data_IF_032246949025
#
_entry.id   IF_032246949025
#
_cell.length_a   1.000
_cell.length_b   1.000
_cell.length_c   1.000
_cell.angle_alpha   90.00
_cell.angle_beta   90.00
_cell.angle_gamma   90.00
#
_symmetry.space_group_name_H-M   'P 1'
#
loop_
_entity.id
_entity.type
_entity.pdbx_description
1 polymer ?
#
# COMPACT_ATOMS: atom_id res chain seq x y z
N UNK A 1 -104.96 2.93 27.62
CA UNK A 1 -104.92 3.25 28.78
C UNK A 1 -103.43 2.63 28.85
N UNK A 2 -102.49 4.22 28.76
CA UNK A 2 -102.19 4.73 29.56
C UNK A 2 -101.55 3.94 31.13
N UNK A 3 -100.27 3.70 31.79
CA UNK A 3 -98.80 4.91 31.15
C UNK A 3 -97.88 4.71 31.82
N UNK A 4 -96.16 4.39 31.52
CA UNK A 4 -95.32 5.03 32.77
C UNK A 4 -94.75 3.68 33.52
N UNK A 5 -93.53 3.94 32.94
CA UNK A 5 -91.97 4.07 34.11
C UNK A 5 -90.65 3.66 33.05
N UNK A 6 -89.70 4.17 32.70
CA UNK A 6 -88.82 5.18 33.29
C UNK A 6 -87.99 4.06 33.60
N UNK A 7 -86.30 3.71 33.14
CA UNK A 7 -85.15 3.30 33.59
C UNK A 7 -84.16 3.44 32.94
N UNK A 8 -83.08 3.87 32.84
CA UNK A 8 -81.45 3.19 32.96
C UNK A 8 -80.98 2.97 31.07
N UNK A 9 -80.25 4.13 31.38
CA UNK A 9 -78.81 4.04 30.80
C UNK A 9 -78.20 3.52 30.03
N UNK A 10 -78.21 4.12 28.50
CA UNK A 10 -77.71 4.12 26.95
C UNK A 10 -76.50 4.93 27.44
N UNK A 11 -75.30 4.44 27.87
CA UNK A 11 -73.96 4.71 28.13
C UNK A 11 -72.94 4.31 26.72
N UNK A 12 -72.41 5.36 26.17
CA UNK A 12 -71.56 5.87 25.11
C UNK A 12 -70.42 4.34 25.00
N UNK A 13 -70.27 4.14 23.62
CA UNK A 13 -69.52 3.61 23.31
C UNK A 13 -68.89 4.41 21.76
N UNK A 14 -68.14 5.30 21.78
CA UNK A 14 -67.68 5.97 21.01
C UNK A 14 -66.43 5.99 21.49
N UNK A 15 -65.37 5.32 21.35
CA UNK A 15 -63.58 5.47 22.08
C UNK A 15 -63.02 5.25 20.35
N UNK A 16 -62.80 6.70 20.07
CA UNK A 16 -61.69 6.32 19.37
C UNK A 16 -61.13 5.76 18.44
N UNK A 17 -61.33 6.47 16.85
CA UNK A 17 -60.57 5.99 16.10
C UNK A 17 -59.89 7.40 15.46
N UNK A 18 -58.62 7.61 16.52
CA UNK A 18 -57.35 8.23 16.47
C UNK A 18 -56.35 7.89 15.24
N UNK A 19 -56.33 8.25 14.41
CA UNK A 19 -55.80 7.89 13.21
C UNK A 19 -54.27 9.15 13.54
N UNK A 20 -53.53 8.58 14.31
CA UNK A 20 -52.28 8.99 15.03
C UNK A 20 -51.96 9.79 13.61
N UNK A 21 -51.94 11.54 13.70
CA UNK A 21 -50.64 11.92 12.65
C UNK A 21 -49.23 10.92 12.49
N UNK A 22 -49.28 9.90 10.83
CA UNK A 22 -47.90 10.07 10.67
C UNK A 22 -46.95 11.10 11.20
N UNK A 23 -45.99 10.89 12.11
CA UNK A 23 -44.88 12.17 11.76
C UNK A 23 -44.01 12.14 10.81
N UNK A 24 -44.47 13.03 10.34
CA UNK A 24 -43.51 13.10 8.78
C UNK A 24 -42.36 12.89 9.04
N UNK A 25 -42.24 12.07 8.36
CA UNK A 25 -40.89 11.92 7.44
C UNK A 25 -40.36 13.42 7.13
N UNK A 26 -39.46 13.56 7.71
CA UNK A 26 -38.62 15.32 7.45
C UNK A 26 -38.42 15.10 6.09
N UNK A 27 -38.41 16.25 5.43
CA UNK A 27 -37.91 16.41 4.06
C UNK A 27 -36.60 15.55 3.60
N UNK A 28 -36.41 14.70 2.77
CA UNK A 28 -35.34 13.92 2.27
C UNK A 28 -34.23 14.54 2.10
N UNK A 29 -34.62 15.84 0.93
CA UNK A 29 -34.18 17.08 0.10
C UNK A 29 -33.46 18.14 1.52
N UNK A 30 -33.80 18.00 2.19
CA UNK A 30 -33.46 18.74 3.46
C UNK A 30 -31.52 19.19 2.84
N UNK A 31 -31.45 20.07 3.63
CA UNK A 31 -29.67 20.54 3.39
C UNK A 31 -28.89 19.93 4.62
N UNK A 32 -28.23 18.93 4.98
CA UNK A 32 -27.39 18.71 6.00
C UNK A 32 -26.02 19.37 6.51
N UNK A 33 -25.41 19.69 5.05
CA UNK A 33 -24.04 20.25 5.11
C UNK A 33 -24.29 21.22 4.10
N UNK A 34 -23.99 22.17 4.06
CA UNK A 34 -23.57 23.22 2.91
C UNK A 34 -22.01 23.24 2.80
N UNK A 35 -21.45 23.10 1.94
CA UNK A 35 -20.07 23.25 1.51
C UNK A 35 -19.79 23.91 0.11
N UNK A 36 -19.28 25.44 0.32
CA UNK A 36 -19.43 26.64 -0.53
C UNK A 36 -20.31 26.84 -0.62
N UNK A 37 -20.39 26.48 -2.09
CA UNK A 37 -22.32 26.87 -2.81
C UNK A 37 -23.06 26.15 -3.25
N UNK A 38 -22.70 24.36 -2.58
CA UNK A 38 -23.32 23.39 -2.86
C UNK A 38 -23.84 22.73 -1.39
N UNK A 39 -25.22 21.99 -1.80
CA UNK A 39 -25.31 21.27 0.01
C UNK A 39 -24.93 19.61 -0.20
N UNK A 40 -25.03 18.85 0.68
CA UNK A 40 -25.15 17.96 1.15
C UNK A 40 -26.81 17.48 1.64
N UNK A 41 -27.31 16.95 0.80
CA UNK A 41 -28.50 16.79 1.76
C UNK A 41 -28.98 15.27 2.45
N UNK A 42 -29.72 15.00 3.31
CA UNK A 42 -30.51 13.76 3.98
C UNK A 42 -30.82 12.74 3.24
N UNK A 43 -31.20 12.91 1.83
CA UNK A 43 -31.49 11.87 1.20
C UNK A 43 -30.09 11.14 0.18
N UNK A 44 -28.88 12.48 0.03
CA UNK A 44 -27.82 11.54 -0.56
C UNK A 44 -26.71 11.09 0.39
N UNK A 45 -26.89 11.59 1.97
CA UNK A 45 -26.23 10.57 3.02
C UNK A 45 -26.45 9.47 2.91
N UNK A 46 -27.95 9.19 3.26
CA UNK A 46 -28.38 7.75 3.33
C UNK A 46 -28.16 6.84 2.33
N UNK A 47 -28.31 7.48 1.12
CA UNK A 47 -27.99 6.34 -0.49
C UNK A 47 -26.30 6.40 -0.17
N UNK A 48 -25.89 7.60 0.36
CA UNK A 48 -24.12 6.90 0.68
C UNK A 48 -23.64 6.16 1.38
N UNK A 49 -24.20 5.82 2.62
CA UNK A 49 -24.17 5.21 3.44
C UNK A 49 -24.74 3.72 3.12
N UNK A 50 -25.53 3.05 2.48
CA UNK A 50 -26.31 2.13 1.56
C UNK A 50 -25.29 1.79 1.01
N UNK A 51 -24.73 2.58 0.01
CA UNK A 51 -23.48 2.40 -1.10
C UNK A 51 -22.58 1.40 -0.88
N UNK A 52 -21.72 2.15 0.39
CA UNK A 52 -20.59 2.06 1.18
C UNK A 52 -21.10 0.72 1.98
N UNK A 53 -22.02 0.12 2.56
CA UNK A 53 -22.50 -1.33 2.65
C UNK A 53 -22.04 -2.41 2.03
N UNK A 54 -22.47 -1.58 0.88
CA UNK A 54 -22.72 -3.13 -0.44
C UNK A 54 -21.32 -3.40 -0.69
N UNK A 55 -20.68 -2.44 -0.67
CA UNK A 55 -19.32 -2.34 -0.77
C UNK A 55 -18.35 -2.67 0.20
N UNK A 56 -18.74 -3.23 0.97
CA UNK A 56 -18.28 -3.67 2.31
C UNK A 56 -17.00 -2.49 3.11
N UNK A 57 -17.56 -1.09 2.99
CA UNK A 57 -16.37 -0.65 3.33
C UNK A 57 -16.07 -0.24 4.69
N UNK A 58 -14.67 -0.49 5.21
CA UNK A 58 -14.97 -0.57 6.42
C UNK A 58 -15.28 0.47 7.50
N UNK A 59 -15.62 1.73 7.15
CA UNK A 59 -16.12 2.77 7.77
C UNK A 59 -17.23 3.08 7.26
N UNK A 60 -18.42 2.18 6.97
CA UNK A 60 -19.52 2.48 6.62
C UNK A 60 -20.61 3.21 7.59
N UNK A 61 -20.65 3.83 7.62
CA UNK A 61 -21.51 4.93 9.14
C UNK A 61 -21.60 5.98 8.48
N UNK A 62 -22.46 6.70 9.53
CA UNK A 62 -23.12 8.12 8.67
C UNK A 62 -21.73 9.30 9.12
N UNK A 63 -20.98 9.27 10.16
CA UNK A 63 -20.05 10.27 9.85
C UNK A 63 -19.16 10.38 8.89
N UNK A 64 -18.59 8.78 8.42
CA UNK A 64 -17.54 8.79 7.06
C UNK A 64 -18.34 8.94 5.88
N UNK A 65 -19.69 8.94 5.46
CA UNK A 65 -20.64 9.01 4.55
C UNK A 65 -20.71 10.21 4.26
N UNK A 66 -20.80 11.24 5.34
CA UNK A 66 -20.77 12.74 5.33
C UNK A 66 -19.47 12.81 4.83
N UNK A 67 -18.54 12.45 5.32
CA UNK A 67 -17.10 12.90 5.31
C UNK A 67 -16.92 12.60 3.51
N UNK A 68 -17.76 11.43 3.15
CA UNK A 68 -17.18 11.43 1.79
C UNK A 68 -17.83 11.99 0.78
N UNK A 69 -18.87 12.75 1.13
CA UNK A 69 -20.14 13.33 0.27
C UNK A 69 -19.13 15.29 0.19
N UNK A 70 -19.01 15.73 2.01
CA UNK A 70 -18.09 16.66 1.57
C UNK A 70 -16.88 16.84 0.80
N UNK A 71 -16.24 15.68 1.09
CA UNK A 71 -14.74 15.15 0.14
C UNK A 71 -15.31 15.67 -1.48
N UNK A 72 -16.33 14.71 -1.85
CA UNK A 72 -16.70 14.73 -3.25
C UNK A 72 -17.51 16.09 -3.58
N UNK A 73 -17.78 16.76 -2.80
CA UNK A 73 -18.06 18.69 -3.12
C UNK A 73 -16.51 19.31 -3.53
N UNK A 74 -15.75 18.68 -2.58
CA UNK A 74 -14.72 19.56 -2.90
C UNK A 74 -14.05 19.26 -3.72
N UNK A 75 -14.23 17.93 -4.59
CA UNK A 75 -13.48 17.30 -5.75
C UNK A 75 -14.21 18.24 -6.92
N UNK A 76 -15.33 17.93 -6.95
CA UNK A 76 -16.23 18.89 -7.75
C UNK A 76 -15.68 20.37 -8.11
N UNK A 77 -15.70 21.04 -6.95
CA UNK A 77 -14.87 22.54 -6.31
C UNK A 77 -13.73 22.43 -7.43
N UNK A 78 -12.71 22.35 -6.60
CA UNK A 78 -11.31 22.41 -7.64
C UNK A 78 -11.17 21.83 -9.23
N UNK A 79 -12.39 21.27 -9.89
CA UNK A 79 -12.36 20.47 -10.97
C UNK A 79 -12.93 21.70 -11.63
N UNK A 80 -14.04 22.34 -11.42
CA UNK A 80 -15.25 23.63 -11.89
C UNK A 80 -13.82 24.75 -11.85
N UNK A 81 -13.00 24.99 -10.77
CA UNK A 81 -12.08 26.15 -10.86
C UNK A 81 -11.32 25.88 -12.18
N UNK A 82 -10.78 24.89 -12.32
CA UNK A 82 -9.51 24.21 -13.54
C UNK A 82 -10.87 24.48 -15.08
N UNK A 83 -11.75 24.49 -14.86
CA UNK A 83 -12.55 24.25 -16.17
C UNK A 83 -12.39 22.63 -16.45
N UNK A 84 -12.68 21.62 -15.29
CA UNK A 84 -12.53 20.36 -15.54
C UNK A 84 -13.96 19.72 -15.19
N UNK A 85 -14.37 19.25 -16.62
CA UNK A 85 -15.86 18.58 -16.52
C UNK A 85 -15.94 17.02 -16.85
N UNK A 86 -16.43 16.22 -16.15
CA UNK A 86 -16.34 14.58 -16.66
C UNK A 86 -17.88 14.64 -17.93
N UNK A 87 -17.57 14.29 -19.06
CA UNK A 87 -18.34 13.95 -20.47
C UNK A 87 -19.27 12.80 -19.62
N UNK A 88 -19.91 12.11 -20.29
CA UNK A 88 -21.16 11.35 -20.27
C UNK A 88 -20.52 10.06 -20.45
N UNK A 89 -19.47 9.97 -21.82
CA UNK A 89 -18.69 8.88 -22.02
C UNK A 89 -17.66 8.97 -21.10
N UNK A 90 -17.00 9.44 -20.13
CA UNK A 90 -16.50 9.27 -19.41
C UNK A 90 -16.78 8.47 -17.86
N UNK A 91 -18.11 9.04 -17.68
CA UNK A 91 -18.44 8.60 -17.16
C UNK A 91 -18.99 7.10 -17.41
N UNK A 92 -19.49 6.78 -17.61
CA UNK A 92 -19.69 5.50 -19.10
C UNK A 92 -19.04 4.39 -18.82
N UNK A 93 -17.51 5.03 -19.37
CA UNK A 93 -16.51 4.14 -18.98
C UNK A 93 -16.03 3.81 -17.64
N UNK A 94 -16.29 5.12 -17.04
CA UNK A 94 -16.08 4.85 -15.14
C UNK A 94 -16.76 3.59 -14.98
N UNK A 95 -17.81 3.86 -14.92
CA UNK A 95 -18.80 3.18 -14.35
C UNK A 95 -18.73 1.45 -14.56
N UNK A 96 -18.04 1.26 -15.83
CA UNK A 96 -17.90 0.06 -16.65
C UNK A 96 -16.43 -0.46 -15.72
N UNK A 97 -15.68 0.30 -15.79
CA UNK A 97 -13.99 0.00 -15.27
C UNK A 97 -14.45 -0.24 -13.55
N UNK A 98 -15.42 0.48 -12.68
CA UNK A 98 -15.62 -0.22 -11.54
C UNK A 98 -16.46 -1.18 -10.92
N UNK A 99 -17.40 -1.53 -12.03
CA UNK A 99 -17.82 -2.67 -12.19
C UNK A 99 -17.58 -3.38 -12.30
N UNK A 100 -16.39 -3.53 -13.48
CA UNK A 100 -15.20 -4.83 -13.69
C UNK A 100 -14.55 -4.96 -12.67
N UNK A 101 -14.22 -4.24 -11.46
CA UNK A 101 -13.34 -4.74 -10.32
C UNK A 101 -13.92 -5.74 -9.36
N UNK A 102 -15.26 -5.75 -9.33
CA UNK A 102 -16.02 -6.77 -8.82
C UNK A 102 -16.15 -8.16 -10.10
N UNK A 103 -15.69 -7.99 -10.75
CA UNK A 103 -15.88 -8.99 -12.28
C UNK A 103 -17.59 -9.09 -12.58
N UNK A 104 -18.02 -8.06 -12.60
CA UNK A 104 -19.52 -7.86 -12.60
C UNK A 104 -19.91 -6.58 -13.92
N UNK A 105 -20.90 -6.53 -14.82
CA UNK A 105 -21.06 -5.67 -15.53
C UNK A 105 -22.13 -4.42 -15.39
N UNK A 106 -22.23 -3.52 -15.67
CA UNK A 106 -22.59 -1.85 -15.33
C UNK A 106 -24.14 -2.48 -14.79
N UNK A 107 -25.03 -3.54 -15.58
CA UNK A 107 -26.16 -3.34 -15.44
C UNK A 107 -26.22 -3.99 -14.27
N UNK A 108 -25.71 -5.43 -14.05
CA UNK A 108 -25.41 -6.46 -13.22
C UNK A 108 -25.55 -5.48 -11.67
N UNK A 109 -23.99 -4.86 -11.96
CA UNK A 109 -23.98 -4.01 -10.83
C UNK A 109 -24.78 -3.04 -10.51
N UNK A 110 -25.58 -2.34 -11.22
CA UNK A 110 -26.69 -1.47 -10.91
C UNK A 110 -27.70 -1.38 -10.26
N UNK A 111 -28.19 -3.47 -10.95
CA UNK A 111 -29.22 -4.04 -10.37
C UNK A 111 -29.05 -4.89 -9.05
N UNK A 112 -27.86 -5.20 -8.51
CA UNK A 112 -27.47 -5.16 -7.22
C UNK A 112 -27.34 -4.09 -6.24
N UNK A 113 -27.29 -2.63 -6.58
CA UNK A 113 -27.61 -1.61 -6.06
C UNK A 113 -28.78 -1.26 -5.87
N UNK A 114 -29.36 -1.38 -7.07
CA UNK A 114 -31.23 -0.83 -6.58
C UNK A 114 -31.70 -2.22 -6.08
N UNK A 115 -31.49 -3.31 -5.82
CA UNK A 115 -31.76 -4.24 -4.79
C UNK A 115 -31.92 -4.03 -3.69
N UNK A 116 -30.53 -3.47 -2.95
CA UNK A 116 -30.21 -2.63 -1.78
C UNK A 116 -30.82 -1.45 -1.87
N UNK A 117 -31.70 -0.84 -2.57
CA UNK A 117 -32.29 0.47 -2.49
C UNK A 117 -30.96 1.85 -2.68
N UNK A 118 -30.21 1.27 -3.63
CA UNK A 118 -29.39 2.97 -3.67
C UNK A 118 -29.76 2.98 -5.64
N UNK A 119 -29.85 4.48 -5.93
CA UNK A 119 -30.17 4.98 -6.89
C UNK A 119 -28.88 4.74 -7.56
N UNK A 120 -29.08 5.16 -9.24
CA UNK A 120 -28.31 4.66 -9.85
C UNK A 120 -27.49 6.52 -9.83
N UNK A 121 -28.31 7.19 -9.99
CA UNK A 121 -27.58 8.53 -10.01
C UNK A 121 -26.21 8.60 -8.51
N UNK A 122 -26.73 7.81 -7.62
CA UNK A 122 -25.14 8.51 -6.44
C UNK A 122 -23.87 7.26 -6.93
N UNK A 123 -24.53 6.34 -7.69
CA UNK A 123 -23.09 5.58 -8.22
C UNK A 123 -22.76 6.33 -9.59
N UNK A 124 -23.68 7.05 -10.18
CA UNK A 124 -23.23 7.83 -11.27
C UNK A 124 -21.91 8.75 -10.49
N UNK A 125 -22.73 9.88 -9.71
CA UNK A 125 -22.45 10.70 -8.94
C UNK A 125 -20.79 10.36 -8.05
N UNK A 126 -20.84 9.47 -7.87
CA UNK A 126 -19.73 9.05 -6.90
C UNK A 126 -18.13 8.62 -8.50
N UNK A 127 -18.72 8.28 -9.55
CA UNK A 127 -17.82 8.51 -10.55
C UNK A 127 -17.60 9.46 -11.16
N UNK A 128 -18.00 10.53 -10.82
CA UNK A 128 -18.15 11.50 -11.60
C UNK A 128 -17.27 12.33 -10.94
N UNK A 129 -16.89 12.20 -9.38
CA UNK A 129 -16.54 12.82 -8.67
C UNK A 129 -14.84 12.22 -8.94
N UNK A 130 -14.67 11.07 -9.09
CA UNK A 130 -13.37 10.37 -9.61
C UNK A 130 -12.67 10.94 -10.15
N UNK A 131 -13.61 10.76 -11.25
CA UNK A 131 -13.10 11.09 -12.89
C UNK A 131 -12.35 12.84 -12.77
N UNK A 132 -13.54 13.50 -12.43
CA UNK A 132 -12.39 14.97 -11.82
C UNK A 132 -11.45 15.50 -11.52
N UNK A 133 -11.60 14.59 -10.24
CA UNK A 133 -10.45 14.21 -8.93
C UNK A 133 -9.35 13.78 -9.70
N UNK A 134 -9.12 12.85 -10.52
CA UNK A 134 -7.82 12.32 -10.83
C UNK A 134 -7.81 13.27 -12.39
N UNK A 135 -8.57 13.83 -13.05
CA UNK A 135 -7.88 14.54 -13.99
C UNK A 135 -7.69 16.24 -13.26
N UNK A 136 -7.97 16.71 -11.90
CA UNK A 136 -7.42 17.54 -11.34
C UNK A 136 -5.79 17.26 -11.06
N UNK A 137 -5.82 15.83 -9.97
CA UNK A 137 -4.52 15.47 -9.85
C UNK A 137 -3.53 15.45 -11.09
N UNK A 138 -3.80 15.09 -12.51
CA UNK A 138 -3.04 15.35 -13.32
C UNK A 138 -2.43 16.22 -14.07
N UNK A 139 -3.88 16.89 -13.97
CA UNK A 139 -2.91 18.14 -14.49
C UNK A 139 -2.08 19.52 -13.63
N UNK A 140 -2.68 19.71 -12.10
CA UNK A 140 -2.25 20.13 -11.04
C UNK A 140 -0.70 19.43 -10.32
N UNK A 141 -0.91 18.21 -10.23
CA UNK A 141 0.18 17.75 -8.78
C UNK A 141 0.90 16.73 -9.64
N UNK A 142 0.68 16.72 -10.52
CA UNK A 142 1.48 15.28 -11.08
C UNK A 142 2.55 15.76 -11.77
N UNK A 143 3.07 17.27 -12.40
CA UNK A 143 3.88 17.97 -13.23
C UNK A 143 4.51 18.58 -11.81
N UNK A 144 4.44 18.63 -10.64
CA UNK A 144 4.93 18.93 -9.76
C UNK A 144 5.97 17.75 -8.84
N UNK A 145 5.39 16.80 -8.99
CA UNK A 145 6.12 15.60 -8.58
C UNK A 145 7.41 15.40 -8.87
N UNK A 146 8.56 15.36 -8.60
CA UNK A 146 9.92 14.28 -9.06
C UNK A 146 10.40 13.56 -8.47
N UNK A 147 10.81 12.86 -8.68
CA UNK A 147 11.53 11.60 -8.12
C UNK A 147 13.18 11.60 -8.19
N UNK A 148 13.61 12.45 -7.22
CA UNK A 148 15.14 12.21 -7.18
C UNK A 148 16.08 11.41 -7.66
N UNK A 149 17.41 11.06 -7.84
CA UNK A 149 17.92 10.00 -7.88
C UNK A 149 18.42 9.52 -6.70
N UNK A 150 18.92 10.56 -5.63
CA UNK A 150 19.33 10.17 -4.39
C UNK A 150 18.26 9.74 -3.40
N UNK A 151 17.00 9.84 -3.57
CA UNK A 151 15.38 9.39 -3.20
C UNK A 151 15.40 7.99 -3.80
N UNK A 152 15.64 8.09 -4.86
CA UNK A 152 15.46 6.14 -5.68
C UNK A 152 16.56 5.58 -4.68
N UNK A 153 17.73 5.77 -5.11
CA UNK A 153 18.84 5.32 -4.45
C UNK A 153 18.78 4.94 -3.05
N UNK A 154 17.73 5.93 -2.42
CA UNK A 154 17.39 5.72 -0.47
C UNK A 154 16.47 4.98 -0.49
N UNK A 155 15.85 4.40 -1.28
CA UNK A 155 14.30 3.43 -1.08
C UNK A 155 15.00 1.64 -1.33
N UNK A 156 15.83 1.84 -2.15
CA UNK A 156 16.63 0.76 -2.91
C UNK A 156 17.44 0.34 -1.84
N UNK A 157 17.86 1.45 -1.06
CA UNK A 157 19.00 0.62 0.12
C UNK A 157 18.33 0.08 1.31
N UNK A 158 17.11 1.17 1.01
CA UNK A 158 16.25 0.27 2.02
C UNK A 158 15.58 -1.25 2.15
N UNK A 159 15.22 -1.36 1.19
CA UNK A 159 14.69 -2.34 0.48
C UNK A 159 15.85 -3.63 0.65
N UNK A 160 17.36 -3.17 0.23
CA UNK A 160 18.22 -3.98 0.42
C UNK A 160 18.95 -4.63 1.93
N UNK A 161 18.11 -3.41 2.47
CA UNK A 161 18.65 -3.70 4.48
C UNK A 161 17.29 -4.04 5.32
N UNK A 162 16.34 -4.11 4.57
CA UNK A 162 15.30 -4.43 5.25
C UNK A 162 15.08 -6.66 5.28
N UNK A 163 15.23 -6.71 6.10
CA UNK A 163 15.36 -8.68 6.38
C UNK A 163 13.80 -8.76 5.69
N UNK A 164 14.32 -9.69 4.59
CA UNK A 164 12.76 -10.61 4.45
C UNK A 164 12.86 -11.90 5.38
N UNK A 165 11.57 -12.19 5.57
CA UNK A 165 10.88 -13.42 6.41
C UNK A 165 11.35 -14.32 5.77
N UNK A 166 12.11 -15.00 6.23
CA UNK A 166 12.80 -16.39 5.61
C UNK A 166 12.07 -17.57 6.55
N UNK A 167 11.59 -17.73 7.71
CA UNK A 167 10.93 -18.66 8.69
C UNK A 167 9.84 -17.89 9.81
N UNK A 168 9.05 -18.69 10.07
CA UNK A 168 7.64 -18.60 10.78
C UNK A 168 7.35 -19.52 12.06
N UNK A 169 6.97 -18.63 12.80
CA UNK A 169 6.48 -19.55 13.79
C UNK A 169 4.81 -19.57 14.40
N UNK A 170 3.71 -20.49 14.25
CA UNK A 170 2.51 -20.51 13.77
C UNK A 170 1.76 -21.44 14.64
N UNK A 171 1.48 -20.98 15.22
CA UNK A 171 0.14 -21.86 15.88
C UNK A 171 -0.75 -22.31 14.56
N UNK A 172 -1.65 -23.49 14.64
CA UNK A 172 -3.16 -23.68 13.81
C UNK A 172 -4.26 -23.99 14.66
N UNK A 173 -5.36 -23.98 14.34
CA UNK A 173 -6.94 -24.59 14.67
C UNK A 173 -7.55 -24.23 13.49
N UNK A 174 -7.64 -26.36 13.35
CA UNK A 174 -8.60 -26.40 13.00
C UNK A 174 -9.66 -27.09 13.15
N UNK A 175 -11.06 -26.26 12.81
CA UNK A 175 -12.44 -26.79 13.03
C UNK A 175 -13.24 -27.57 11.95
N UNK A 176 -13.89 -28.87 12.29
CA UNK A 176 -14.41 -29.10 11.56
C UNK A 176 -15.35 -28.88 10.37
N UNK A 177 -15.58 -29.00 9.47
CA UNK A 177 -17.00 -28.24 8.79
C UNK A 177 -17.20 -29.77 7.50
N UNK A 178 -17.86 -30.83 7.97
CA UNK A 178 -18.45 -31.29 7.58
C UNK A 178 -19.81 -31.48 6.47
N UNK A 179 -20.05 -31.38 5.73
CA UNK A 179 -21.33 -31.37 5.36
C UNK A 179 -22.93 -30.92 5.55
N UNK A 180 -23.38 -29.84 5.61
CA UNK A 180 -24.01 -29.86 6.28
C UNK A 180 -23.97 -28.79 8.24
N UNK A 181 -22.32 -28.52 8.17
CA UNK A 181 -22.14 -27.81 9.50
C UNK A 181 -21.10 -27.10 9.18
N UNK A 182 -20.95 -26.26 7.84
CA UNK A 182 -19.72 -25.23 7.35
C UNK A 182 -19.86 -23.82 7.69
N UNK A 183 -21.33 -23.67 7.64
CA UNK A 183 -21.79 -22.09 8.44
C UNK A 183 -21.74 -21.74 9.74
N UNK A 184 -21.96 -23.06 10.56
CA UNK A 184 -21.70 -23.30 12.48
C UNK A 184 -20.00 -22.69 12.28
N UNK A 185 -19.47 -24.03 11.85
CA UNK A 185 -18.14 -23.83 11.82
C UNK A 185 -17.31 -22.74 11.26
N UNK A 186 -18.00 -21.75 10.04
CA UNK A 186 -17.52 -20.81 9.90
C UNK A 186 -18.06 -19.25 10.63
N UNK A 187 -19.59 -19.31 11.60
CA UNK A 187 -19.55 -18.55 12.76
C UNK A 187 -18.46 -18.85 13.89
N UNK A 188 -17.99 -19.77 14.24
CA UNK A 188 -17.24 -20.18 15.23
C UNK A 188 -15.92 -19.62 15.05
N UNK A 189 -15.32 -19.77 13.69
CA UNK A 189 -14.22 -19.09 13.50
C UNK A 189 -14.03 -17.92 13.70
N UNK A 190 -15.45 -17.28 13.72
CA UNK A 190 -15.10 -15.54 12.95
C UNK A 190 -15.28 -15.11 14.38
N UNK A 191 -15.79 -16.07 14.99
CA UNK A 191 -16.49 -15.15 16.62
C UNK A 191 -15.15 -15.57 17.45
N UNK A 192 -14.32 -16.89 17.46
CA UNK A 192 -12.47 -16.38 17.57
C UNK A 192 -11.68 -15.78 17.19
N UNK A 193 -11.63 -15.18 15.79
CA UNK A 193 -11.04 -13.72 15.46
C UNK A 193 -11.54 -12.79 16.39
N UNK A 194 -12.60 -12.41 16.75
CA UNK A 194 -12.87 -11.37 17.01
C UNK A 194 -12.73 -11.21 18.89
N UNK A 195 -12.49 -12.56 19.42
CA UNK A 195 -11.93 -12.79 20.94
C UNK A 195 -10.66 -13.26 21.06
N UNK A 196 -10.16 -13.87 20.30
CA UNK A 196 -8.65 -14.11 20.82
C UNK A 196 -7.98 -12.65 20.59
N UNK A 197 -6.92 -12.20 21.65
CA UNK A 197 -6.09 -11.21 21.85
C UNK A 197 -4.97 -11.23 21.79
N UNK A 198 -4.11 -12.61 22.03
CA UNK A 198 -2.69 -12.67 22.80
C UNK A 198 -2.97 -14.30 21.90
N UNK A 199 -1.66 -15.07 22.06
CA UNK A 199 -0.92 -16.40 22.07
C UNK A 199 -1.90 -16.96 22.66
N UNK A 200 -2.00 -16.83 24.33
CA UNK A 200 -2.77 -17.55 25.12
C UNK A 200 -4.09 -18.03 25.34
N UNK A 201 -5.04 -16.72 24.29
CA UNK A 201 -6.29 -17.20 23.85
C UNK A 201 -6.20 -18.39 23.04
N UNK A 202 -5.43 -18.21 21.47
CA UNK A 202 -5.48 -18.80 20.66
C UNK A 202 -5.21 -19.82 20.85
N UNK A 203 -4.06 -20.04 22.38
CA UNK A 203 -3.67 -22.12 22.88
C UNK A 203 -5.08 -22.13 23.20
N UNK A 204 -5.84 -21.26 24.00
CA UNK A 204 -6.96 -22.10 25.05
C UNK A 204 -7.54 -22.41 23.47
N UNK A 205 -8.29 -21.95 22.52
CA UNK A 205 -9.34 -22.11 21.78
C UNK A 205 -8.98 -23.70 20.94
N UNK A 206 -7.45 -23.86 20.93
CA UNK A 206 -6.90 -24.60 19.95
C UNK A 206 -7.38 -25.78 20.66
N UNK A 207 -7.23 -25.70 22.05
CA UNK A 207 -7.09 -26.74 22.73
C UNK A 207 -8.70 -27.49 22.53
N UNK A 208 -9.46 -26.18 22.47
CA UNK A 208 -10.61 -26.55 22.94
C UNK A 208 -11.49 -27.00 21.66
N UNK A 209 -11.12 -26.49 20.67
CA UNK A 209 -11.99 -26.53 19.26
C UNK A 209 -11.14 -27.65 18.21
N UNK A 210 -9.92 -27.37 18.31
CA UNK A 210 -9.15 -27.59 17.17
C UNK A 210 -9.58 -29.45 17.09
N UNK A 211 -9.28 -29.91 15.57
CA UNK A 211 -9.99 -31.61 15.01
C UNK A 211 -7.86 -31.83 15.09
N UNK A 212 -7.09 -31.43 15.46
CA UNK A 212 -5.67 -31.64 14.93
C UNK A 212 -4.92 -32.23 16.15
N UNK A 213 -3.79 -33.16 16.39
CA UNK A 213 -3.12 -33.11 17.38
C UNK A 213 -1.85 -32.46 17.45
N UNK A 214 -2.04 -31.19 16.71
CA UNK A 214 -0.82 -30.07 17.05
C UNK A 214 -2.17 -29.28 18.45
N UNK A 215 -3.47 -29.76 18.50
CA UNK A 215 -4.20 -29.33 19.68
C UNK A 215 -3.49 -29.49 21.10
N UNK A 216 -3.12 -30.63 21.13
CA UNK A 216 -2.56 -31.00 22.33
C UNK A 216 -1.18 -30.01 23.21
N UNK A 217 -0.46 -29.87 22.03
CA UNK A 217 0.66 -28.99 22.19
C UNK A 217 0.21 -27.33 21.87
N UNK A 218 -1.00 -26.80 21.81
CA UNK A 218 -1.71 -25.80 21.88
C UNK A 218 -2.09 -24.75 20.43
N UNK A 219 -1.88 -25.87 19.65
CA UNK A 219 -1.91 -25.61 17.57
C UNK A 219 -0.48 -25.51 17.63
N UNK A 220 0.26 -25.52 18.42
CA UNK A 220 1.86 -25.03 18.16
C UNK A 220 2.89 -25.87 16.73
N UNK A 221 2.45 -25.25 15.55
CA UNK A 221 3.57 -25.81 15.12
C UNK A 221 5.36 -25.49 15.23
N UNK A 222 6.35 -26.01 14.70
CA UNK A 222 7.78 -25.56 14.90
C UNK A 222 8.31 -24.85 13.92
N UNK A 223 9.25 -24.18 14.07
CA UNK A 223 9.96 -22.92 13.35
C UNK A 223 10.20 -23.77 11.97
N UNK A 224 9.68 -23.09 10.57
CA UNK A 224 10.23 -23.55 9.42
C UNK A 224 9.83 -22.15 8.65
N UNK A 225 10.83 -22.68 7.20
CA UNK A 225 11.43 -21.94 6.48
C UNK A 225 9.84 -21.76 5.63
N UNK A 226 9.86 -19.98 5.30
CA UNK A 226 8.67 -19.64 4.66
C UNK A 226 8.28 -20.46 3.40
N UNK A 227 9.12 -20.81 2.89
CA UNK A 227 9.25 -21.49 1.41
C UNK A 227 8.51 -22.70 1.43
N UNK A 228 8.42 -23.48 2.97
CA UNK A 228 7.67 -24.74 3.25
C UNK A 228 6.26 -24.84 3.21
N UNK A 229 5.59 -23.20 3.24
CA UNK A 229 4.38 -23.00 3.02
C UNK A 229 3.59 -23.18 2.15
N UNK A 230 2.47 -23.68 1.84
CA UNK A 230 1.26 -23.99 0.31
C UNK A 230 1.52 -22.36 0.04
N UNK A 231 1.36 -22.47 -1.58
CA UNK A 231 1.98 -20.93 -1.95
C UNK A 231 0.74 -19.84 -1.60
N UNK A 232 -0.52 -20.23 -1.59
CA UNK A 232 -1.75 -19.94 -0.89
C UNK A 232 -1.49 -19.20 0.73
N UNK A 233 -0.90 -19.81 0.97
CA UNK A 233 -0.95 -19.39 2.39
C UNK A 233 0.35 -18.16 2.81
N UNK A 234 1.23 -18.12 1.71
CA UNK A 234 2.45 -16.81 2.11
C UNK A 234 2.08 -15.86 1.88
N UNK A 235 1.12 -15.68 1.18
CA UNK A 235 0.87 -13.97 1.11
C UNK A 235 -0.40 -13.45 2.27
N UNK A 236 -1.24 -14.42 2.83
CA UNK A 236 -1.85 -14.32 4.24
C UNK A 236 -0.85 -14.28 5.56
N UNK A 237 0.00 -15.26 5.47
CA UNK A 237 1.24 -14.95 6.50
C UNK A 237 2.38 -13.90 6.42
N UNK A 238 2.30 -13.37 5.51
CA UNK A 238 3.05 -11.91 4.96
C UNK A 238 2.64 -10.78 5.85
N UNK A 239 1.41 -11.06 5.57
CA UNK A 239 0.76 -9.62 5.42
C UNK A 239 0.04 -9.44 7.00
N UNK A 240 0.34 -10.91 7.72
CA UNK A 240 0.15 -10.59 9.58
C UNK A 240 1.38 -10.01 9.72
N UNK A 241 1.27 -9.56 11.22
CA UNK A 241 2.64 -9.40 12.21
C UNK A 241 2.34 -10.13 13.34
N UNK A 242 3.61 -10.53 14.06
CA UNK A 242 3.68 -11.33 15.16
C UNK A 242 2.25 -10.71 16.05
N UNK A 243 1.79 -11.94 16.72
CA UNK A 243 0.76 -11.79 17.65
C UNK A 243 -0.61 -11.39 17.29
N UNK A 244 -0.71 -11.65 15.27
CA UNK A 244 -1.71 -11.62 15.03
C UNK A 244 -2.65 -13.06 14.64
N UNK A 245 -3.60 -13.05 14.65
CA UNK A 245 -4.49 -14.46 14.09
C UNK A 245 -5.18 -13.85 12.69
N UNK A 246 -5.37 -15.05 12.05
CA UNK A 246 -5.93 -14.90 10.53
C UNK A 246 -7.10 -14.68 10.08
N UNK A 247 -7.81 -14.47 9.53
CA UNK A 247 -9.71 -14.58 8.55
C UNK A 247 -9.52 -16.17 8.89
N UNK A 248 -10.57 -16.40 8.68
CA UNK A 248 -11.06 -17.84 8.49
C UNK A 248 -10.78 -18.05 7.15
N UNK A 249 -10.21 -19.46 6.86
CA UNK A 249 -9.59 -20.52 5.95
C UNK A 249 -10.34 -21.33 5.69
N UNK A 250 -11.61 -21.44 4.46
CA UNK A 250 -12.33 -22.35 4.35
C UNK A 250 -11.31 -23.78 3.30
N UNK A 251 -11.25 -24.86 3.37
CA UNK A 251 -10.87 -25.89 3.10
C UNK A 251 -11.66 -26.79 2.99
N UNK A 252 -11.45 -28.11 2.08
CA UNK A 252 -12.50 -28.69 2.09
C UNK A 252 -12.92 -29.18 3.19
N UNK A 253 -14.56 -29.49 3.99
CA UNK A 253 -14.52 -30.43 5.26
C UNK A 253 -13.74 -29.48 6.17
N UNK A 254 -12.99 -28.28 6.63
CA UNK A 254 -12.65 -27.72 7.60
C UNK A 254 -12.46 -26.07 7.29
N UNK A 255 -13.17 -25.39 8.51
CA UNK A 255 -12.20 -23.96 8.31
C UNK A 255 -10.77 -23.82 9.56
N UNK A 256 -9.91 -23.29 9.07
CA UNK A 256 -8.62 -23.08 9.40
C UNK A 256 -8.04 -21.76 10.01
N UNK A 257 -7.76 -21.66 11.39
CA UNK A 257 -7.63 -20.31 11.69
C UNK A 257 -5.63 -20.43 11.91
N UNK A 258 -4.87 -19.80 11.82
CA UNK A 258 -3.49 -19.31 12.29
C UNK A 258 -3.50 -18.54 13.12
N UNK A 259 -1.99 -18.74 13.93
CA UNK A 259 -1.81 -17.19 14.81
C UNK A 259 -0.42 -17.30 14.54
N UNK A 260 -0.22 -16.04 13.90
CA UNK A 260 1.46 -15.91 13.74
C UNK A 260 2.31 -15.66 15.04
N UNK A 261 2.56 -16.75 15.72
CA UNK A 261 3.77 -16.20 17.01
C UNK A 261 5.01 -15.32 16.86
N UNK A 262 5.63 -15.50 15.74
CA UNK A 262 6.80 -14.95 15.63
C UNK A 262 7.42 -15.12 14.37
N UNK A 263 8.47 -14.11 13.78
CA UNK A 263 8.69 -14.36 12.03
C UNK A 263 10.72 -14.17 12.60
N UNK A 264 11.21 -14.50 11.73
CA UNK A 264 12.70 -14.65 11.52
C UNK A 264 13.11 -14.34 10.24
N UNK A 265 13.82 -13.22 9.68
CA UNK A 265 14.12 -12.78 8.44
C UNK A 265 15.79 -12.50 8.27
N UNK A 266 16.21 -12.54 6.90
CA UNK A 266 17.69 -12.69 6.68
C UNK A 266 17.86 -11.85 5.61
N UNK A 267 18.59 -10.99 5.22
CA UNK A 267 18.92 -10.03 4.57
C UNK A 267 19.26 -10.60 3.07
N UNK A 268 18.76 -10.30 2.17
CA UNK A 268 19.28 -11.20 0.85
C UNK A 268 20.61 -11.25 0.70
N UNK A 269 21.11 -12.13 0.01
CA UNK A 269 22.37 -12.60 -0.69
C UNK A 269 23.18 -11.24 -0.82
N UNK A 270 24.87 -10.84 -0.51
CA UNK A 270 25.03 -9.44 -1.19
C UNK A 270 24.77 -8.59 -0.80
N UNK A 271 23.81 -8.69 -0.05
CA UNK A 271 23.14 -7.04 0.79
C UNK A 271 24.16 -6.56 1.63
N UNK A 272 24.64 -7.58 2.43
CA UNK A 272 26.12 -6.97 3.14
C UNK A 272 27.54 -6.65 2.27
N UNK A 273 27.66 -7.23 1.05
CA UNK A 273 28.82 -7.10 0.75
C UNK A 273 28.21 -5.56 -0.35
N UNK A 274 30.30 -4.79 0.09
CA UNK A 274 30.37 -3.97 -0.25
C UNK A 274 30.84 -3.88 -1.64
N UNK A 275 30.11 -2.73 -2.55
CA UNK A 275 31.16 -2.64 -3.77
C UNK A 275 31.67 -1.06 -4.28
N UNK A 276 32.89 -0.97 -4.15
CA UNK A 276 33.70 0.90 -3.91
C UNK A 276 33.21 1.02 -5.66
N UNK A 277 32.98 2.14 -5.65
CA UNK A 277 33.85 2.28 -7.33
C UNK A 277 34.51 3.91 -6.97
N UNK A 278 35.80 3.69 -7.37
CA UNK A 278 36.98 4.80 -6.62
C UNK A 278 37.82 5.09 -7.83
N UNK A 279 38.09 6.37 -7.60
CA UNK A 279 39.59 6.75 -8.88
C UNK A 279 40.76 6.47 -7.98
N UNK A 280 41.67 5.74 -8.39
CA UNK A 280 43.38 5.65 -8.17
C UNK A 280 44.02 7.11 -9.14
N UNK A 281 44.95 7.94 -8.72
CA UNK A 281 45.36 8.80 -9.57
C UNK A 281 46.97 9.18 -9.14
N UNK A 282 47.99 8.56 -9.77
CA UNK A 282 49.71 8.68 -9.60
C UNK A 282 50.05 9.56 -10.15
N UNK A 283 50.56 10.38 -9.37
CA UNK A 283 50.70 12.03 -9.67
C UNK A 283 52.42 12.02 -8.64
N UNK A 284 53.10 12.64 -9.84
CA UNK A 284 54.65 13.01 -9.73
C UNK A 284 55.10 13.90 -8.46
N UNK A 285 54.21 14.35 -7.55
CA UNK A 285 54.46 14.69 -6.23
C UNK A 285 53.77 14.99 -5.34
N UNK A 286 53.92 15.07 -4.11
CA UNK A 286 52.59 15.09 -2.64
C UNK A 286 52.11 16.72 -2.69
N UNK A 287 52.79 17.22 -3.40
CA UNK A 287 52.38 18.80 -3.90
C UNK A 287 50.78 19.14 -4.90
N UNK A 288 51.46 18.49 -5.97
CA UNK A 288 50.42 18.28 -7.09
C UNK A 288 49.24 17.34 -6.58
N UNK A 289 49.34 16.54 -6.13
CA UNK A 289 48.45 15.89 -5.54
C UNK A 289 47.08 16.91 -4.43
N UNK A 290 48.03 17.06 -3.06
CA UNK A 290 47.54 17.98 -2.96
C UNK A 290 46.43 19.19 -3.48
N UNK A 291 47.07 19.71 -4.39
CA UNK A 291 46.30 20.49 -5.24
C UNK A 291 45.79 20.32 -6.16
N UNK A 292 45.08 19.04 -6.45
CA UNK A 292 44.51 18.45 -7.81
C UNK A 292 43.26 18.05 -6.62
N UNK A 293 43.45 17.02 -5.99
CA UNK A 293 42.52 17.24 -4.42
C UNK A 293 41.58 18.23 -4.94
N UNK A 294 42.37 19.38 -3.58
CA UNK A 294 41.73 20.74 -3.13
C UNK A 294 40.80 21.21 -4.28
N UNK A 295 41.26 20.97 -5.59
CA UNK A 295 40.22 21.57 -7.13
C UNK A 295 38.77 20.72 -7.40
N UNK A 296 39.02 19.06 -6.69
CA UNK A 296 38.33 18.60 -7.76
C UNK A 296 37.07 17.79 -6.09
N UNK A 297 36.02 18.67 -6.95
CA UNK A 297 34.44 18.18 -6.25
C UNK A 297 33.70 16.58 -6.33
N UNK A 298 34.48 16.40 -7.79
CA UNK A 298 33.95 15.16 -7.94
C UNK A 298 34.75 13.85 -8.66
N UNK A 299 34.53 13.02 -8.83
CA UNK A 299 35.44 11.71 -9.82
C UNK A 299 35.81 11.78 -11.04
N UNK A 300 34.71 12.69 -11.41
CA UNK A 300 34.69 13.09 -12.78
C UNK A 300 35.99 14.25 -13.27
N UNK A 301 36.17 15.74 -11.89
CA UNK A 301 37.00 16.65 -11.90
C UNK A 301 38.82 15.83 -11.87
N UNK A 302 38.72 14.72 -11.50
CA UNK A 302 39.95 14.20 -11.73
C UNK A 302 40.75 14.06 -12.96
N UNK A 303 39.60 13.32 -13.54
CA UNK A 303 39.28 12.98 -15.32
C UNK A 303 39.77 14.37 -16.30
N UNK A 304 39.50 15.86 -15.89
CA UNK A 304 39.57 16.90 -16.40
C UNK A 304 40.97 16.94 -16.30
N UNK A 305 41.62 16.93 -14.73
CA UNK A 305 43.37 17.58 -14.57
C UNK A 305 44.04 16.24 -15.45
N UNK A 306 43.32 14.92 -15.31
CA UNK A 306 44.42 13.97 -16.34
C UNK A 306 44.70 14.03 -17.68
N UNK A 307 43.33 15.65 -18.49
CA UNK A 307 44.21 15.35 -20.19
C UNK A 307 45.28 15.22 -20.40
N UNK A 308 45.24 14.42 -20.89
CA UNK A 308 46.91 14.04 -21.74
C UNK A 308 47.64 13.23 -21.17
N UNK A 309 47.32 12.87 -20.20
CA UNK A 309 48.62 11.86 -18.98
C UNK A 309 48.20 10.48 -19.58
N UNK A 310 49.07 9.41 -19.82
CA UNK A 310 48.83 7.99 -19.59
C UNK A 310 47.63 7.82 -19.15
N UNK A 311 46.77 6.49 -19.75
CA UNK A 311 45.55 5.93 -18.91
C UNK A 311 46.09 5.04 -17.41
N UNK A 312 47.16 4.81 -17.77
CA UNK A 312 47.92 3.94 -16.46
C UNK A 312 48.04 5.06 -15.50
N UNK A 313 47.80 6.05 -15.35
CA UNK A 313 48.41 7.18 -14.08
C UNK A 313 46.92 6.97 -13.83
N UNK A 314 45.73 7.23 -14.62
CA UNK A 314 44.28 7.90 -13.49
C UNK A 314 43.82 6.51 -14.30
N UNK A 315 42.97 5.98 -12.97
CA UNK A 315 42.10 4.61 -13.14
C UNK A 315 40.72 4.44 -12.45
N UNK A 316 39.81 4.16 -13.00
CA UNK A 316 38.17 4.35 -12.21
C UNK A 316 38.17 2.89 -12.10
N UNK A 317 37.69 2.15 -10.95
CA UNK A 317 37.66 0.87 -10.19
C UNK A 317 36.19 0.52 -9.87
N UNK A 318 35.57 -0.23 -10.48
CA UNK A 318 34.23 -0.85 -9.48
C UNK A 318 34.61 -2.17 -8.88
N UNK A 319 35.01 -1.97 -7.72
CA UNK A 319 35.24 -3.75 -7.26
C UNK A 319 34.58 -3.98 -5.76
N UNK A 320 34.64 -4.97 -5.83
CA UNK A 320 33.55 -5.62 -4.37
C UNK A 320 35.40 -5.11 -3.11
N UNK A 321 34.58 -4.62 -2.25
CA UNK A 321 35.19 -4.70 -1.00
C UNK A 321 36.55 -5.11 -0.71
N UNK A 322 36.84 -6.51 -0.52
CA UNK A 322 37.35 -7.86 -0.41
C UNK A 322 38.25 -8.13 -1.82
N UNK A 323 38.07 -7.20 -2.79
CA UNK A 323 39.17 -7.48 -3.80
C UNK A 323 39.84 -5.93 -4.03
N UNK A 324 39.93 -5.11 -3.19
CA UNK A 324 40.71 -3.68 -3.20
C UNK A 324 41.83 -4.32 -2.53
N UNK A 325 43.26 -3.75 -2.93
CA UNK A 325 44.01 -3.84 -1.93
C UNK A 325 44.33 -2.96 -0.58
N UNK A 326 44.70 -4.32 0.22
CA UNK A 326 44.60 -3.56 1.98
C UNK A 326 44.64 -2.42 2.36
N UNK A 327 45.91 -1.57 1.57
CA UNK A 327 46.40 -0.85 1.62
C UNK A 327 45.38 1.15 1.45
N UNK A 328 44.86 0.44 0.08
CA UNK A 328 43.92 1.37 -0.99
C UNK A 328 42.35 1.00 0.02
N UNK A 329 42.09 -0.37 0.39
CA UNK A 329 40.63 -0.23 1.52
C UNK A 329 40.90 0.62 2.50
N UNK A 330 42.14 -0.08 3.27
CA UNK A 330 41.39 0.77 4.66
C UNK A 330 41.76 2.76 4.45
N UNK A 331 42.04 3.17 3.46
CA UNK A 331 41.89 4.83 3.28
C UNK A 331 40.42 5.05 2.37
N UNK A 332 40.10 4.12 1.67
CA UNK A 332 38.41 4.71 1.15
C UNK A 332 37.59 4.03 1.91
N UNK A 333 38.12 3.23 3.21
CA UNK A 333 36.71 2.82 4.29
C UNK A 333 36.77 4.10 5.14
N UNK A 334 37.15 5.47 5.22
CA UNK A 334 36.81 6.60 6.12
C UNK A 334 36.16 7.86 5.32
N UNK A 335 36.46 7.68 3.96
CA UNK A 335 36.35 8.37 3.26
C UNK A 335 34.67 8.27 2.74
N UNK A 336 34.15 9.26 2.41
CA UNK A 336 32.43 10.04 2.24
C UNK A 336 32.21 9.73 0.54
N UNK A 337 31.49 9.88 -0.10
CA UNK A 337 30.78 9.89 -1.39
C UNK A 337 31.86 11.28 -1.76
N UNK A 338 32.53 11.01 -3.17
CA UNK A 338 33.67 12.08 -3.54
C UNK A 338 34.77 12.84 -2.66
N UNK A 339 35.21 12.12 -1.52
CA UNK A 339 36.07 12.36 -0.45
C UNK A 339 37.57 11.90 -1.17
N UNK A 340 38.72 12.41 -0.72
CA UNK A 340 39.70 12.14 -1.57
C UNK A 340 40.55 11.86 -0.34
N UNK A 341 41.75 10.90 -0.55
CA UNK A 341 42.83 10.50 0.61
C UNK A 341 43.99 10.62 -0.55
N UNK A 342 45.26 11.33 -0.33
CA UNK A 342 46.45 11.32 -0.54
C UNK A 342 47.56 10.97 0.41
N UNK A 343 48.68 10.02 -0.63
CA UNK A 343 49.57 9.46 0.09
C UNK A 343 50.62 9.32 -0.83
N UNK A 344 51.71 9.97 0.18
CA UNK A 344 53.05 10.07 -0.35
C UNK A 344 53.56 8.38 -0.54
N UNK A 345 54.02 8.22 -1.73
CA UNK A 345 55.04 7.17 -2.36
C UNK A 345 56.05 7.47 -3.04
N UNK A 346 57.34 7.67 -1.80
CA UNK A 346 58.83 7.52 -2.47
C UNK A 346 59.41 8.79 -3.20
N UNK A 347 58.59 9.89 -3.31
CA UNK A 347 58.92 10.92 -4.17
C UNK A 347 57.69 11.28 -4.88
N UNK A 348 56.80 10.40 -5.19
CA UNK A 348 55.64 10.52 -6.25
C UNK A 348 54.39 10.71 -5.06
N UNK A 349 53.04 10.36 -5.92
CA UNK A 349 51.98 10.34 -4.41
C UNK A 349 50.87 10.05 -5.37
N UNK A 350 49.95 8.97 -4.72
CA UNK A 350 48.73 8.49 -5.28
C UNK A 350 47.73 8.71 -4.45
N UNK A 351 46.87 9.69 -5.21
CA UNK A 351 45.67 10.21 -5.06
C UNK A 351 44.75 9.21 -5.13
N UNK A 352 43.76 8.68 -4.22
CA UNK A 352 42.68 8.07 -4.18
C UNK A 352 41.14 8.94 -4.00
N UNK A 353 40.33 8.95 -4.84
CA UNK A 353 38.92 9.42 -4.27
C UNK A 353 37.95 8.20 -4.00
N UNK A 354 36.69 8.06 -3.42
CA UNK A 354 35.62 7.48 -3.31
C UNK A 354 34.86 7.92 -3.89
N UNK A 355 33.88 7.40 -5.14
CA UNK A 355 32.88 7.88 -6.06
C UNK A 355 31.85 7.68 -5.32
N UNK A 356 31.53 6.52 -5.44
CA UNK A 356 30.46 5.51 -4.58
C UNK A 356 30.60 4.47 -3.62
N UNK A 357 30.03 4.74 -2.63
CA UNK A 357 30.23 3.12 -1.54
C UNK A 357 28.47 2.76 -2.29
N UNK A 358 28.18 1.12 -2.62
CA UNK A 358 26.84 0.70 -2.86
C UNK A 358 26.89 -0.61 -2.09
N UNK A 359 25.83 -1.62 -1.99
CA UNK A 359 25.61 -2.78 -1.84
C UNK A 359 25.85 -3.86 -3.20
N UNK A 360 26.66 -4.82 -3.32
CA UNK A 360 26.67 -5.14 -4.19
C UNK A 360 25.27 -5.59 -5.01
N UNK A 361 24.12 -5.76 -4.76
CA UNK A 361 22.92 -5.83 -5.08
C UNK A 361 22.19 -4.24 -5.73
N UNK A 362 23.37 -3.34 -5.77
CA UNK A 362 23.00 -1.89 -6.33
C UNK A 362 23.86 -1.76 -7.47
N UNK A 363 25.30 -2.05 -7.44
CA UNK A 363 26.15 -2.45 -8.13
C UNK A 363 26.06 -3.21 -9.67
N UNK A 364 24.98 -4.24 -8.81
CA UNK A 364 24.94 -5.65 -10.02
C UNK A 364 23.68 -4.98 -11.16
N UNK A 365 23.02 -4.40 -10.92
CA UNK A 365 21.98 -3.38 -11.34
C UNK A 365 22.00 -2.72 -12.41
N UNK A 366 23.37 -1.67 -11.89
CA UNK A 366 23.61 -0.52 -12.69
C UNK A 366 24.58 -0.90 -13.84
N UNK A 367 25.30 -2.41 -14.14
CA UNK A 367 26.22 -3.02 -14.70
C UNK A 367 25.55 -3.76 -16.02
N UNK A 368 24.18 -3.80 -15.53
CA UNK A 368 22.82 -4.55 -16.57
C UNK A 368 22.75 -3.53 -17.80
N UNK A 369 22.95 -2.40 -18.36
CA UNK A 369 22.60 -1.12 -18.67
C UNK A 369 23.64 -1.00 -19.97
N UNK A 370 24.49 -2.59 -20.17
CA UNK A 370 24.99 -3.08 -21.56
C UNK A 370 23.98 -3.48 -22.16
N UNK A 371 23.52 -3.70 -23.83
CA UNK A 371 22.89 -4.12 -24.66
C UNK A 371 22.56 -6.15 -24.17
N UNK A 372 22.19 -6.13 -23.69
CA UNK A 372 21.65 -7.78 -23.24
C UNK A 372 21.33 -7.99 -24.36
N UNK A 373 21.94 -8.85 -25.61
CA UNK A 373 21.98 -9.34 -26.53
C UNK A 373 20.25 -10.55 -25.83
N UNK A 374 19.34 -10.20 -27.09
CA UNK A 374 18.28 -11.12 -26.75
C UNK A 374 18.54 -12.62 -27.25
N UNK A 375 18.84 -13.67 -26.22
CA UNK A 375 18.81 -14.93 -26.21
C UNK A 375 17.16 -15.23 -26.42
N UNK A 376 16.62 -15.54 -27.59
CA UNK A 376 15.67 -16.11 -27.99
C UNK A 376 15.82 -17.75 -27.44
N UNK A 377 15.41 -18.08 -26.30
CA UNK A 377 14.83 -19.27 -25.64
C UNK A 377 13.39 -19.89 -26.27
N UNK A 378 13.31 -20.73 -27.15
CA UNK A 378 12.07 -21.44 -27.73
C UNK A 378 11.41 -21.70 -26.55
N UNK A 379 9.92 -22.21 -26.44
CA UNK A 379 9.00 -23.11 -25.92
C UNK A 379 8.90 -23.13 -25.05
N UNK A 380 8.51 -23.47 -24.01
CA UNK A 380 7.68 -24.34 -23.07
C UNK A 380 7.36 -24.66 -21.66
N UNK A 381 8.25 -23.81 -21.00
CA UNK A 381 8.84 -24.08 -19.97
C UNK A 381 7.81 -23.11 -18.58
N UNK A 382 6.56 -23.63 -17.89
CA UNK A 382 5.99 -22.64 -16.99
C UNK A 382 6.59 -21.91 -16.51
N UNK A 383 6.54 -20.50 -16.34
CA UNK A 383 7.42 -19.32 -16.00
C UNK A 383 7.71 -20.19 -13.79
N UNK A 384 9.03 -20.19 -13.81
CA UNK A 384 9.29 -20.41 -12.73
C UNK A 384 8.75 -18.98 -11.96
N UNK A 385 8.31 -19.49 -10.68
CA UNK A 385 7.70 -18.40 -9.97
C UNK A 385 8.62 -17.54 -9.88
N UNK A 386 8.84 -16.01 -9.91
CA UNK A 386 9.38 -14.81 -9.81
C UNK A 386 10.39 -15.20 -8.31
N UNK A 387 12.02 -15.54 -8.46
CA UNK A 387 12.66 -15.36 -7.16
C UNK A 387 12.73 -14.17 -6.58
N UNK A 388 11.75 -14.64 -5.06
CA UNK A 388 11.61 -14.29 -4.07
C UNK A 388 13.54 -13.15 -3.44
N UNK A 389 14.09 -13.29 -4.56
CA UNK A 389 15.59 -12.22 -3.93
C UNK A 389 15.62 -11.46 -4.91
N UNK A 390 14.92 -11.10 -5.94
CA UNK A 390 14.88 -10.40 -7.06
C UNK A 390 14.40 -8.73 -7.03
N UNK A 391 15.11 -8.23 -6.82
CA UNK A 391 14.82 -6.51 -6.47
C UNK A 391 14.09 -6.20 -7.99
N UNK A 392 13.39 -4.90 -7.66
CA UNK A 392 12.87 -4.21 -8.68
C UNK A 392 13.28 -3.47 -9.13
N UNK A 393 13.40 -3.58 -10.67
CA UNK A 393 14.63 -2.51 -11.09
C UNK A 393 14.30 -1.17 -10.92
N UNK A 394 15.08 -0.29 -11.63
CA UNK A 394 15.12 1.35 -11.30
C UNK A 394 14.17 1.87 -11.46
N UNK A 395 13.57 1.47 -12.75
CA UNK A 395 12.55 2.54 -13.25
C UNK A 395 11.40 2.31 -12.10
N UNK A 396 11.12 0.72 -12.39
CA UNK A 396 9.60 -0.10 -11.43
C UNK A 396 9.74 0.83 -10.24
N UNK A 397 10.79 0.89 -9.49
CA UNK A 397 11.05 1.22 -8.28
C UNK A 397 11.17 3.03 -8.34
N UNK A 398 11.65 3.94 -8.97
CA UNK A 398 11.30 4.90 -9.34
C UNK A 398 9.81 5.39 -9.89
N UNK A 399 8.76 4.94 -10.40
CA UNK A 399 7.18 4.33 -11.02
C UNK A 399 6.80 4.41 -9.85
N UNK A 400 6.83 3.48 -8.41
CA UNK A 400 6.39 3.25 -7.61
C UNK A 400 6.34 4.62 -6.72
N UNK A 401 7.76 4.80 -6.43
CA UNK A 401 7.76 6.17 -5.35
C UNK A 401 7.06 7.32 -6.42
N UNK A 402 6.87 7.68 -7.56
CA UNK A 402 6.32 8.93 -8.36
C UNK A 402 4.96 8.74 -7.83
N UNK A 403 4.26 7.42 -8.16
CA UNK A 403 2.35 6.99 -7.29
C UNK A 403 2.32 7.36 -6.24
N UNK A 404 3.06 7.40 -5.44
CA UNK A 404 3.12 7.01 -3.95
C UNK A 404 3.08 8.59 -3.94
N UNK A 405 3.81 9.48 -4.36
CA UNK A 405 3.70 11.16 -4.21
C UNK A 405 3.17 11.73 -4.38
N UNK A 406 2.30 11.36 -5.69
CA UNK A 406 1.19 11.64 -6.61
C UNK A 406 -0.04 11.54 -5.65
N UNK A 407 -0.10 10.36 -4.86
CA UNK A 407 -1.12 10.43 -3.88
C UNK A 407 -1.12 11.02 -2.74
N UNK A 408 -0.17 11.16 -2.19
CA UNK A 408 0.30 12.14 -1.13
C UNK A 408 0.44 13.21 -1.19
N UNK A 409 0.29 13.71 -1.88
CA UNK A 409 -0.11 14.94 -3.01
C UNK A 409 -1.11 15.49 -2.97
N UNK A 410 -2.25 14.59 -3.70
CA UNK A 410 -3.83 14.51 -3.97
C UNK A 410 -4.28 15.00 -2.34
N UNK A 411 -3.92 13.73 -1.87
CA UNK A 411 -4.75 13.72 0.08
C UNK A 411 -4.03 14.87 0.85
N UNK A 412 -2.79 15.44 0.58
CA UNK A 412 -2.51 16.65 0.88
C UNK A 412 -3.13 18.19 0.39
N UNK A 413 -3.28 17.96 -0.80
CA UNK A 413 -4.28 19.10 -1.29
C UNK A 413 -6.28 19.01 -1.25
N UNK A 414 -6.39 17.83 -0.93
CA UNK A 414 -7.27 17.56 -0.40
C UNK A 414 -7.94 18.11 0.82
N UNK A 415 -7.03 17.68 1.64
CA UNK A 415 -6.42 18.31 3.10
C UNK A 415 -6.75 20.31 2.93
N UNK A 416 -6.17 20.42 2.44
CA UNK A 416 -5.96 21.77 1.92
C UNK A 416 -7.22 22.65 1.66
N UNK A 417 -7.87 22.17 0.60
CA UNK A 417 -9.35 22.41 0.14
C UNK A 417 -10.79 22.18 1.47
N UNK A 418 -10.06 21.01 2.01
CA UNK A 418 -11.13 21.21 3.53
C UNK A 418 -11.02 22.47 4.11
N UNK A 419 -9.57 22.42 4.98
CA UNK A 419 -9.16 23.82 5.43
C UNK A 419 -9.80 24.85 5.01
N UNK A 420 -9.18 25.75 3.46
CA UNK A 420 -9.87 26.74 3.34
C UNK A 420 -11.77 26.66 2.43
N UNK A 421 -12.46 25.31 2.50
CA UNK A 421 -13.74 25.29 2.89
C UNK A 421 -14.82 25.98 3.31
N UNK A 422 -15.79 26.91 3.36
CA UNK A 422 -16.88 27.41 4.31
C UNK A 422 -18.04 26.03 4.50
N UNK A 423 -17.82 25.32 5.51
CA UNK A 423 -18.61 24.70 5.77
C UNK A 423 -19.30 24.77 6.77
N UNK A 424 -20.47 24.63 6.82
CA UNK A 424 -21.83 25.25 7.66
C UNK A 424 -23.10 24.05 7.32
N UNK A 425 -23.46 23.92 8.82
CA UNK A 425 -24.28 23.03 8.91
C UNK A 425 -25.84 24.10 9.55
N UNK A 426 -27.08 23.61 9.29
CA UNK A 426 -27.98 24.77 8.95
C UNK A 426 -28.78 24.51 10.46
#
# INVERSE_FOLDING_TARGET
MRRILLGAAMAAMLAAGGVAPAFAQGNPFQPLVYVNDSAVTRYELEQRIRFLQILRAPDADRASAEQALIDDRLRLFAANQMGITASDAQIDAGLAEFAGRANLGVEEFTRALAQAGVEQQTFRDFVAAGIVWREVVRQRLVPQVQVSDAELDQEMQRLIETPRITHVALSELIIPAPPGQEAQAMGLAESLVQSVRSEADFAAAARQHSATPSAEESGRLPWMPLENLPPSLRPIILSMKPGQISQPLTVEGAVVLFFLRDSRGALRPGAREQVLDYVRFRLASLAEANRIAALSDSCADLFVHARGLPPEQIQRQTLPQGQIPAAEALRLAVLDDNETSVVSQGGAAELLMLCKRQSALLASGAAAEAPVAVAVTAEGEAAAAPDPDTLPDREEMRSQIFSRKVGQAADNYLAELRANAIIRRP
#
